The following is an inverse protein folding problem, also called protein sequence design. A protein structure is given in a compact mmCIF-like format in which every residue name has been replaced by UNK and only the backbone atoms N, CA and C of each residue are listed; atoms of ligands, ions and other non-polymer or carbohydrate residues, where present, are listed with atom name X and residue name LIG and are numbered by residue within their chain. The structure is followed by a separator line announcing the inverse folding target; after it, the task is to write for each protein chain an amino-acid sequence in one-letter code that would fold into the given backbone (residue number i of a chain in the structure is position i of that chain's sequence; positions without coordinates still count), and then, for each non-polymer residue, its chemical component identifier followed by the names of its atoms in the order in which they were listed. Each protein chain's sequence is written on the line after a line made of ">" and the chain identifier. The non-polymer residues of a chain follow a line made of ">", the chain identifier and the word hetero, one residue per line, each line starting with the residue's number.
data_IF_542104823806
#
_entry.id   IF_542104823806
#
_cell.length_a   1.000
_cell.length_b   1.000
_cell.length_c   1.000
_cell.angle_alpha   90.00
_cell.angle_beta   90.00
_cell.angle_gamma   90.00
#
_symmetry.space_group_name_H-M   'P 1'
#
loop_
_entity.id
_entity.type
_entity.pdbx_description
1 polymer ?
#
# COMPACT_ATOMS: atom_id res chain seq x y z
N UNK A 1 -18.40 -7.57 10.38
CA UNK A 1 -16.77 -7.78 9.87
C UNK A 1 -16.53 -8.96 9.81
N UNK A 2 -15.87 -9.38 8.74
CA UNK A 2 -15.16 -10.46 7.99
C UNK A 2 -14.05 -11.24 9.31
N UNK A 3 -14.49 -12.92 9.09
CA UNK A 3 -13.54 -12.72 10.49
C UNK A 3 -12.24 -13.26 10.11
N UNK A 4 -11.62 -13.90 8.79
CA UNK A 4 -10.29 -14.05 8.63
C UNK A 4 -10.34 -13.64 7.47
N UNK A 5 -8.72 -13.61 6.60
CA UNK A 5 -8.49 -13.39 5.41
C UNK A 5 -9.00 -14.46 4.11
N UNK A 6 -9.06 -15.44 4.15
CA UNK A 6 -9.78 -16.23 3.11
C UNK A 6 -11.47 -15.98 2.64
N UNK A 7 -12.39 -15.57 3.91
CA UNK A 7 -13.16 -15.36 3.57
C UNK A 7 -13.24 -13.51 3.09
N UNK A 8 -12.42 -12.96 3.69
CA UNK A 8 -12.29 -11.44 3.23
C UNK A 8 -11.83 -11.51 1.66
N UNK A 9 -10.79 -11.94 1.20
CA UNK A 9 -10.40 -12.35 0.35
C UNK A 9 -11.52 -12.82 -1.06
N UNK A 10 -12.24 -13.71 -0.39
CA UNK A 10 -13.06 -14.03 -1.44
C UNK A 10 -14.43 -12.91 -1.86
N UNK A 11 -15.36 -12.91 -0.61
CA UNK A 11 -16.15 -11.35 -0.51
C UNK A 11 -15.43 -10.54 -1.60
N UNK A 12 -14.08 -9.87 -1.13
CA UNK A 12 -13.63 -8.66 -2.10
C UNK A 12 -13.42 -9.43 -3.69
N UNK A 13 -13.33 -10.42 -3.82
CA UNK A 13 -13.22 -11.13 -5.23
C UNK A 13 -14.33 -10.94 -6.46
N UNK A 14 -15.78 -10.44 -5.36
CA UNK A 14 -16.98 -10.57 -5.64
C UNK A 14 -17.56 -9.18 -6.18
N UNK A 15 -16.63 -8.58 -5.59
CA UNK A 15 -16.97 -6.98 -5.30
C UNK A 15 -17.81 -6.18 -6.53
N UNK A 16 -18.67 -5.76 -6.87
CA UNK A 16 -19.42 -4.92 -7.32
C UNK A 16 -20.10 -3.48 -7.18
N UNK A 17 -19.30 -2.98 -5.89
CA UNK A 17 -20.04 -1.80 -5.40
C UNK A 17 -19.83 -0.34 -6.08
N UNK A 18 -18.94 -0.32 -7.42
CA UNK A 18 -18.43 0.79 -7.88
C UNK A 18 -18.30 0.31 -9.59
N UNK A 19 -18.03 1.54 -10.55
CA UNK A 19 -17.62 1.24 -11.68
C UNK A 19 -16.73 0.67 -12.02
N UNK A 20 -15.76 0.69 -11.14
CA UNK A 20 -14.54 0.09 -11.67
C UNK A 20 -14.42 -1.72 -11.74
N UNK A 21 -15.79 -2.44 -11.35
CA UNK A 21 -15.76 -3.47 -11.42
C UNK A 21 -16.50 -4.08 -13.17
N UNK A 22 -16.55 -2.87 -13.89
CA UNK A 22 -16.44 -3.25 -15.02
C UNK A 22 -15.92 -3.39 -16.27
N UNK A 23 -14.73 -3.17 -15.38
CA UNK A 23 -13.58 -2.87 -16.70
C UNK A 23 -12.47 -3.59 -16.21
N UNK A 24 -11.95 -4.08 -14.89
CA UNK A 24 -11.28 -4.91 -14.37
C UNK A 24 -11.19 -6.16 -15.54
N UNK A 25 -10.04 -6.60 -15.46
CA UNK A 25 -10.00 -8.16 -15.28
C UNK A 25 -9.68 -8.89 -14.26
N UNK A 26 -8.98 -8.52 -13.15
CA UNK A 26 -9.03 -8.98 -11.58
C UNK A 26 -9.05 -7.99 -10.76
N UNK A 27 -9.55 -8.13 -9.80
CA UNK A 27 -9.77 -7.76 -8.27
C UNK A 27 -8.08 -7.32 -7.35
N UNK A 28 -7.36 -6.76 -7.20
CA UNK A 28 -5.99 -6.73 -6.93
C UNK A 28 -6.11 -7.09 -5.40
N UNK A 29 -6.30 -7.86 -4.50
CA UNK A 29 -6.81 -7.62 -2.99
C UNK A 29 -5.57 -7.18 -2.27
N UNK A 30 -4.04 -7.60 -2.41
CA UNK A 30 -2.98 -7.31 -2.14
C UNK A 30 -2.22 -8.46 -1.58
N UNK A 31 -1.32 -8.52 -1.36
CA UNK A 31 -0.15 -9.53 -0.97
C UNK A 31 1.04 -9.13 0.07
N UNK A 32 1.37 -10.33 0.70
CA UNK A 32 2.26 -9.70 1.73
C UNK A 32 1.83 -11.10 2.83
N UNK A 33 3.11 -11.00 3.96
CA UNK A 33 2.63 -11.77 4.89
C UNK A 33 1.05 -10.95 5.98
N UNK A 34 0.23 -12.16 6.22
CA UNK A 34 -0.88 -11.95 6.87
C UNK A 34 -0.33 -11.57 8.41
N UNK A 35 0.28 -11.49 9.08
CA UNK A 35 1.06 -11.51 10.69
C UNK A 35 2.27 -10.12 10.13
N UNK A 36 2.03 -9.59 8.96
CA UNK A 36 3.18 -8.54 9.09
C UNK A 36 2.89 -7.26 10.28
N UNK A 37 4.15 -6.73 10.50
CA UNK A 37 3.75 -5.26 11.45
C UNK A 37 3.49 -4.48 10.61
N UNK A 38 3.75 -4.22 9.40
CA UNK A 38 4.04 -3.39 8.23
C UNK A 38 3.31 -3.34 7.27
N UNK A 39 2.24 -2.41 6.77
CA UNK A 39 1.36 -1.76 5.46
C UNK A 39 1.83 -1.10 4.83
N UNK A 40 1.98 -1.63 3.47
CA UNK A 40 2.27 -0.90 2.58
C UNK A 40 1.05 -0.60 1.92
N UNK A 41 0.70 1.28 1.54
CA UNK A 41 -0.53 1.23 0.98
C UNK A 41 -0.84 1.86 -0.35
N UNK A 42 -0.44 1.50 -1.75
CA UNK A 42 -0.62 2.47 -2.93
C UNK A 42 -2.09 2.78 -3.45
N UNK A 43 -2.11 3.32 -4.92
CA UNK A 43 -3.11 4.07 -4.87
C UNK A 43 -4.16 3.27 -5.16
N UNK A 44 -3.98 2.37 -6.60
CA UNK A 44 -4.85 1.42 -6.88
C UNK A 44 -3.97 0.57 -8.19
N UNK A 45 -4.78 -0.64 -8.65
CA UNK A 45 -3.55 -1.56 -9.71
C UNK A 45 -3.35 -0.51 -10.86
N UNK A 46 -2.63 -0.90 -11.82
CA UNK A 46 -1.82 -1.01 -13.07
C UNK A 46 -2.69 -1.65 -13.92
N UNK A 47 -2.09 -1.84 -15.45
CA UNK A 47 -2.48 -2.44 -16.06
C UNK A 47 -1.55 -3.98 -16.14
N UNK A 48 -0.50 -3.86 -15.02
CA UNK A 48 0.04 -5.31 -15.00
C UNK A 48 -0.62 -6.27 -14.16
N UNK A 49 -0.68 -4.72 -12.87
CA UNK A 49 -1.40 -5.71 -11.86
C UNK A 49 -3.32 -6.24 -12.19
N UNK A 50 -3.72 -5.57 -13.02
CA UNK A 50 -4.57 -5.82 -13.33
C UNK A 50 -5.44 -7.15 -13.76
N UNK A 51 -3.79 -7.12 -15.19
CA UNK A 51 -3.95 -8.58 -15.70
C UNK A 51 -3.40 -9.65 -14.67
N UNK A 52 -2.14 -9.45 -13.91
CA UNK A 52 -1.88 -10.74 -13.04
C UNK A 52 -2.84 -10.91 -11.71
N UNK A 53 -3.37 -9.64 -11.13
CA UNK A 53 -4.41 -10.06 -9.69
C UNK A 53 -3.40 -9.65 -8.99
N UNK A 54 -1.99 -9.43 -8.94
CA UNK A 54 -1.27 -8.70 -8.05
C UNK A 54 -0.51 -7.55 -7.70
N UNK A 55 -0.59 -7.18 -6.08
CA UNK A 55 -0.51 -5.68 -6.48
C UNK A 55 1.08 -5.13 -6.85
N UNK A 56 1.81 -4.11 -7.58
CA UNK A 56 3.12 -4.09 -7.38
C UNK A 56 3.80 -4.53 -8.42
N UNK A 57 3.74 -5.66 -9.39
CA UNK A 57 4.27 -6.29 -10.26
C UNK A 57 5.05 -5.70 -11.75
N UNK A 58 4.12 -4.39 -12.26
CA UNK A 58 4.94 -3.56 -13.18
C UNK A 58 6.19 -3.20 -12.92
N UNK A 59 6.75 -2.29 -13.70
CA UNK A 59 8.21 -1.85 -13.73
C UNK A 59 8.06 -0.62 -12.12
N UNK A 60 7.29 -0.34 -11.44
CA UNK A 60 6.96 0.53 -10.73
C UNK A 60 7.14 -0.47 -9.27
N UNK A 61 6.32 -1.68 -8.95
CA UNK A 61 6.50 -2.59 -8.45
C UNK A 61 7.93 -3.56 -8.20
N UNK A 62 8.43 -3.70 -9.19
CA UNK A 62 10.16 -4.39 -9.33
C UNK A 62 11.04 -3.42 -9.06
N UNK A 63 10.90 -1.89 -8.79
CA UNK A 63 11.30 -0.98 -8.59
C UNK A 63 11.36 -0.53 -6.95
N UNK A 64 9.79 -1.04 -6.32
CA UNK A 64 9.67 -1.29 -4.94
C UNK A 64 10.47 -2.19 -4.15
N UNK A 65 10.23 -3.31 -4.72
CA UNK A 65 10.67 -4.33 -4.52
C UNK A 65 12.59 -4.60 -4.38
N UNK A 66 13.39 -3.47 -5.06
CA UNK A 66 14.51 -3.24 -5.13
C UNK A 66 14.83 -2.40 -3.60
N UNK A 67 13.82 -1.48 -3.72
CA UNK A 67 14.10 -0.61 -2.33
C UNK A 67 13.67 -1.18 -0.83
N UNK A 68 12.49 -2.22 -1.13
CA UNK A 68 11.97 -2.65 0.08
C UNK A 68 13.42 -4.16 0.76
N UNK A 69 13.89 -4.58 -0.48
CA UNK A 69 14.96 -5.40 -0.02
C UNK A 69 16.45 -5.30 0.57
N UNK A 70 17.13 -3.67 0.18
CA UNK A 70 17.63 -2.69 0.50
C UNK A 70 17.55 -2.27 1.87
N UNK A 71 16.42 -2.65 2.44
CA UNK A 71 16.33 -2.35 4.18
C UNK A 71 15.99 -3.47 5.08
N UNK A 72 15.95 -4.89 4.38
CA UNK A 72 15.66 -6.68 4.78
C UNK A 72 14.11 -6.42 5.04
N UNK A 73 13.44 -5.71 3.73
CA UNK A 73 11.95 -5.49 3.83
C UNK A 73 11.43 -6.82 2.47
N UNK A 74 10.63 -7.42 2.81
CA UNK A 74 9.90 -8.22 1.46
C UNK A 74 8.42 -8.72 1.62
N UNK A 75 8.03 -9.00 0.47
CA UNK A 75 6.52 -9.71 0.67
C UNK A 75 6.31 -10.56 0.89
N UNK A 76 7.22 -11.38 0.80
CA UNK A 76 7.15 -13.24 1.65
C UNK A 76 7.20 -12.87 3.16
N UNK A 77 8.36 -11.38 3.82
CA UNK A 77 8.67 -11.89 5.24
C UNK A 77 8.03 -11.20 6.25
N UNK A 78 8.05 -9.83 5.89
CA UNK A 78 8.21 -8.82 7.09
C UNK A 78 7.16 -7.78 6.63
N UNK A 79 6.47 -8.05 5.38
CA UNK A 79 4.81 -6.46 4.95
C UNK A 79 4.13 -6.98 4.22
N UNK A 80 3.12 -6.07 4.39
CA UNK A 80 1.87 -6.66 3.38
C UNK A 80 1.53 -5.34 2.94
N UNK A 81 1.36 -5.68 1.26
CA UNK A 81 1.16 -4.59 0.59
C UNK A 81 -0.66 -4.66 -0.24
N UNK A 82 -1.54 -3.94 0.35
CA UNK A 82 -2.68 -3.41 -0.77
C UNK A 82 -2.90 -1.94 -1.51
N UNK A 83 -3.64 -1.79 -2.31
CA UNK A 83 -4.24 -0.61 -2.16
C UNK A 83 -5.28 -0.06 -1.68
N UNK A 84 -5.84 1.26 -1.88
CA UNK A 84 -6.86 1.75 -1.78
C UNK A 84 -8.00 1.42 -2.49
N UNK A 85 -8.09 1.52 -3.39
CA UNK A 85 -8.84 0.61 -4.54
C UNK A 85 -8.17 -0.47 -5.07
N UNK A 86 -9.38 -1.55 -4.93
CA UNK A 86 -8.59 -3.14 -5.60
C UNK A 86 -9.10 -3.35 -6.88
N UNK A 87 -9.43 -2.04 -7.68
CA UNK A 87 -9.85 -2.61 -9.23
C UNK A 87 -8.87 -1.37 -10.11
N UNK A 88 -8.77 -1.47 -11.44
CA UNK A 88 -8.02 -0.51 -11.97
C UNK A 88 -9.05 0.68 -12.73
N UNK A 89 -8.68 1.67 -11.98
CA UNK A 89 -9.15 3.22 -13.29
C UNK A 89 -8.47 3.27 -14.61
N UNK A 90 -9.84 3.09 -14.99
CA UNK A 90 -9.53 3.53 -16.77
C UNK A 90 -8.27 4.51 -17.05
N UNK A 91 -7.18 3.54 -17.87
CA UNK A 91 -6.39 4.42 -18.33
C UNK A 91 -5.49 4.82 -17.17
N UNK A 92 -5.44 3.57 -16.07
CA UNK A 92 -4.38 4.33 -14.88
C UNK A 92 -4.86 5.87 -14.27
N UNK A 93 -6.03 6.32 -14.42
CA UNK A 93 -6.27 7.64 -13.67
C UNK A 93 -6.17 7.17 -12.47
N UNK A 94 -5.99 8.58 -11.84
CA UNK A 94 -6.21 8.68 -10.12
C UNK A 94 -7.82 7.81 -10.07
N UNK A 95 -8.43 7.21 -8.98
CA UNK A 95 -9.32 7.03 -8.22
C UNK A 95 -10.05 7.74 -7.91
N UNK A 96 -11.43 8.45 -8.61
CA UNK A 96 -12.19 9.17 -7.94
C UNK A 96 -12.64 8.97 -6.83
N UNK A 97 -13.27 10.00 -5.95
CA UNK A 97 -13.46 10.22 -4.66
C UNK A 97 -14.51 9.24 -3.90
N UNK A 98 -15.77 8.91 -4.71
CA UNK A 98 -16.28 7.86 -4.65
C UNK A 98 -16.41 6.47 -5.02
N UNK A 99 -14.96 6.25 -6.11
CA UNK A 99 -14.64 4.95 -5.73
C UNK A 99 -13.60 4.44 -4.64
N UNK A 100 -13.03 5.89 -4.31
CA UNK A 100 -12.47 5.34 -3.14
C UNK A 100 -13.31 5.09 -2.16
N UNK A 101 -14.34 5.67 -1.65
CA UNK A 101 -15.30 5.48 -0.74
C UNK A 101 -15.86 3.98 -1.15
N UNK A 102 -16.17 3.75 -1.98
CA UNK A 102 -16.60 2.29 -1.91
C UNK A 102 -15.99 1.39 -1.76
N UNK A 103 -14.77 1.76 -1.76
CA UNK A 103 -13.71 0.02 -1.83
C UNK A 103 -12.91 0.52 -0.38
N UNK A 104 -12.86 1.61 0.35
CA UNK A 104 -11.91 1.70 1.58
C UNK A 104 -12.49 0.49 2.40
N UNK A 105 -13.70 0.00 2.53
CA UNK A 105 -14.52 -1.04 3.77
C UNK A 105 -13.52 -2.23 3.28
N UNK A 106 -12.67 -2.28 2.16
CA UNK A 106 -11.70 -3.73 1.78
C UNK A 106 -10.58 -3.57 3.09
N UNK A 107 -10.04 -2.50 2.73
CA UNK A 107 -8.74 -2.20 3.88
C UNK A 107 -9.05 -1.79 4.52
N UNK A 108 -10.17 -0.97 5.51
CA UNK A 108 -9.84 -1.28 6.89
C UNK A 108 -10.18 -2.60 7.62
N UNK A 109 -10.64 -3.55 6.57
CA UNK A 109 -11.36 -5.17 7.01
C UNK A 109 -9.36 -6.03 7.30
N UNK A 110 -8.67 -5.28 6.31
CA UNK A 110 -7.52 -5.91 5.87
C UNK A 110 -6.69 -5.45 7.26
N UNK A 111 -7.05 -3.78 7.45
CA UNK A 111 -6.09 -3.33 8.59
C UNK A 111 -6.36 -3.97 9.63
N UNK A 112 -8.05 -4.46 10.44
CA UNK A 112 -8.32 -4.82 11.14
C UNK A 112 -7.75 -5.98 11.18
N UNK A 113 -7.66 -7.01 10.19
CA UNK A 113 -7.19 -8.42 10.62
C UNK A 113 -5.22 -8.39 10.51
N UNK A 114 -5.19 -7.12 10.06
CA UNK A 114 -3.45 -7.64 10.53
C UNK A 114 -2.65 -7.29 11.36
N UNK A 115 -3.58 -5.33 11.81
CA UNK A 115 -3.20 -4.69 12.77
C UNK A 115 -1.88 -4.26 12.82
N UNK A 116 -1.63 -3.49 11.47
CA UNK A 116 0.02 -3.24 12.00
C UNK A 116 0.39 -2.40 12.80
N UNK A 117 1.51 -2.19 13.43
CA UNK A 117 1.97 -1.22 14.47
C UNK A 117 2.50 0.33 13.25
N UNK A 118 2.73 -0.17 12.09
CA UNK A 118 3.16 1.07 11.08
C UNK A 118 2.69 0.80 10.12
N UNK A 119 1.82 1.86 9.02
CA UNK A 119 1.34 2.19 7.77
C UNK A 119 2.03 2.82 6.87
N UNK A 120 2.78 2.46 5.87
CA UNK A 120 3.48 3.46 4.80
C UNK A 120 2.46 3.87 3.89
N UNK A 121 2.00 4.93 3.74
CA UNK A 121 1.40 5.61 2.38
C UNK A 121 2.53 5.66 1.15
N UNK A 122 2.39 5.07 -0.53
CA UNK A 122 2.99 4.92 -1.10
C UNK A 122 2.47 5.98 -2.02
N UNK A 123 2.68 7.31 -2.21
CA UNK A 123 2.54 8.34 -3.24
C UNK A 123 1.37 8.93 -2.56
N UNK A 124 0.98 10.38 -3.06
CA UNK A 124 -0.14 11.55 -2.67
C UNK A 124 -1.18 11.02 -2.84
N UNK A 125 -1.64 9.89 -2.95
CA UNK A 125 -3.42 9.56 -3.23
C UNK A 125 -3.98 8.49 -1.73
N UNK A 126 -2.72 7.84 -1.48
CA UNK A 126 -2.84 6.92 -0.54
C UNK A 126 -2.71 7.82 0.98
N UNK A 127 -1.82 8.73 0.70
CA UNK A 127 -1.40 9.96 1.96
C UNK A 127 -2.34 10.98 1.96
N UNK A 128 -3.20 11.35 1.14
CA UNK A 128 -4.27 12.40 1.22
C UNK A 128 -5.72 11.67 2.19
N UNK A 129 -5.75 10.30 1.44
CA UNK A 129 -6.77 9.21 2.11
C UNK A 129 -6.65 9.09 3.55
N UNK A 130 -5.41 8.37 4.45
CA UNK A 130 -5.50 7.95 5.18
C UNK A 130 -4.35 8.73 6.08
N UNK A 131 -3.28 9.58 6.07
CA UNK A 131 -3.00 10.56 6.70
C UNK A 131 -3.71 11.75 6.85
N UNK A 132 -4.14 12.53 5.66
CA UNK A 132 -4.57 14.06 5.97
C UNK A 132 -4.89 14.73 4.44
N UNK A 133 -5.97 15.54 4.21
CA UNK A 133 -6.03 15.77 2.84
C UNK A 133 -4.82 16.89 2.15
N UNK A 134 -4.92 17.30 3.28
CA UNK A 134 -3.81 18.36 2.76
C UNK A 134 -2.29 18.09 2.62
N UNK A 135 -1.94 17.10 2.50
CA UNK A 135 -0.71 16.64 2.61
C UNK A 135 0.36 16.98 1.41
N UNK A 136 1.65 17.62 1.75
CA UNK A 136 2.38 17.97 0.68
C UNK A 136 3.77 16.95 0.55
N UNK A 137 3.09 15.88 -0.32
CA UNK A 137 4.10 14.61 -0.14
C UNK A 137 5.63 14.98 -0.62
N UNK A 138 5.51 15.97 -1.00
CA UNK A 138 7.44 16.58 -2.13
C UNK A 138 7.45 16.73 -0.61
N UNK A 139 6.96 17.50 0.50
CA UNK A 139 7.80 17.79 1.62
C UNK A 139 7.72 17.46 2.39
N UNK A 140 6.66 16.82 3.32
CA UNK A 140 6.19 15.82 4.46
C UNK A 140 6.45 14.56 4.35
N UNK A 141 6.97 13.90 2.99
CA UNK A 141 7.40 11.90 3.06
C UNK A 141 8.66 12.35 4.15
N UNK A 142 8.68 10.75 4.60
CA UNK A 142 9.72 10.40 5.62
C UNK A 142 9.37 11.18 6.89
N UNK A 143 8.09 11.43 6.99
CA UNK A 143 8.13 11.76 8.57
C UNK A 143 6.96 11.16 9.00
N UNK A 144 7.09 10.89 10.23
CA UNK A 144 6.06 9.87 11.05
C UNK A 144 5.06 10.61 12.02
N UNK A 145 3.89 10.06 11.49
CA UNK A 145 2.57 10.94 12.11
C UNK A 145 1.96 9.25 13.13
N UNK A 146 1.72 9.93 14.46
CA UNK A 146 1.08 8.82 15.35
C UNK A 146 -0.35 8.86 15.36
N UNK A 147 -1.61 8.05 14.41
CA UNK A 147 -2.74 8.43 14.89
C UNK A 147 -3.78 7.00 15.33
N UNK A 148 -4.18 7.45 16.17
CA UNK A 148 -5.22 5.78 17.06
C UNK A 148 -3.79 4.98 17.26
N UNK A 149 -3.00 4.84 17.92
CA UNK A 149 -2.17 4.38 18.17
C UNK A 149 -1.41 3.65 17.16
N UNK A 150 -1.40 4.02 15.71
CA UNK A 150 -0.45 3.17 14.13
C UNK A 150 0.09 4.49 14.02
N UNK A 151 1.47 4.13 13.89
CA UNK A 151 2.67 5.07 13.23
C UNK A 151 2.56 4.88 11.55
N UNK A 152 1.99 6.49 11.35
CA UNK A 152 1.97 6.57 9.73
C UNK A 152 2.72 6.91 9.34
N UNK A 153 2.93 7.18 7.89
CA UNK A 153 4.68 7.65 7.48
C UNK A 153 4.42 7.73 5.66
N UNK A 154 4.33 8.81 5.18
CA UNK A 154 3.86 8.80 3.51
C UNK A 154 5.79 9.01 2.99
N UNK A 155 5.63 8.43 1.65
CA UNK A 155 6.84 8.29 0.86
C UNK A 155 6.40 8.26 -0.77
N UNK A 156 7.13 8.97 -1.36
CA UNK A 156 7.37 8.95 -2.80
C UNK A 156 6.59 8.01 -3.59
N UNK A 157 5.75 7.88 -4.56
CA UNK A 157 5.14 6.51 -5.07
C UNK A 157 6.28 5.99 -5.63
N UNK A 158 6.39 4.65 -6.27
CA UNK A 158 7.57 3.92 -7.13
C UNK A 158 7.46 4.71 -8.59
N UNK A 159 6.20 5.15 -8.85
CA UNK A 159 6.31 5.55 -10.52
C UNK A 159 6.96 6.98 -10.55
N UNK A 160 6.27 7.64 -9.54
CA UNK A 160 7.07 9.04 -9.76
C UNK A 160 8.88 8.95 -9.68
N UNK A 161 9.10 8.07 -8.42
CA UNK A 161 10.64 7.79 -8.79
C UNK A 161 11.16 7.58 -10.03
N UNK A 162 10.41 6.85 -10.96
CA UNK A 162 10.91 6.07 -12.12
C UNK A 162 10.72 7.49 -13.48
N UNK A 163 9.92 8.19 -13.03
CA UNK A 163 9.97 9.55 -13.94
C UNK A 163 10.53 10.59 -13.48
N UNK A 164 11.00 10.72 -12.45
CA UNK A 164 12.16 11.97 -11.81
C UNK A 164 13.24 10.85 -10.94
N UNK A 165 14.14 10.67 -11.44
CA UNK A 165 15.13 9.63 -10.58
C UNK A 165 15.85 10.43 -9.82
N UNK A 166 16.01 11.83 -9.56
CA UNK A 166 16.61 13.00 -8.75
C UNK A 166 16.09 12.83 -7.48
N UNK A 167 14.56 12.20 -7.50
CA UNK A 167 13.96 11.94 -5.62
C UNK A 167 14.11 10.47 -5.36
N UNK A 168 14.89 10.18 -6.06
CA UNK A 168 15.31 8.56 -5.67
C UNK A 168 16.20 8.32 -4.21
N UNK A 169 16.97 9.43 -3.64
CA UNK A 169 17.85 9.90 -2.47
C UNK A 169 17.24 9.76 -1.48
N UNK A 170 16.24 10.85 -1.66
CA UNK A 170 15.64 11.37 -0.59
C UNK A 170 14.01 10.31 -0.42
N UNK A 171 14.02 9.46 -1.26
CA UNK A 171 12.84 8.09 -1.02
C UNK A 171 13.66 7.15 -0.20
N UNK A 172 14.61 7.09 -1.05
CA UNK A 172 15.48 5.87 0.21
C UNK A 172 15.54 5.99 1.08
N UNK A 173 15.80 7.42 1.89
CA UNK A 173 16.29 7.66 3.11
C UNK A 173 14.64 7.94 3.97
N UNK A 174 13.76 7.89 3.70
CA UNK A 174 12.43 7.73 3.60
C UNK A 174 12.37 5.30 4.48
N UNK A 175 13.30 4.96 3.42
CA UNK A 175 13.20 3.57 3.79
C UNK A 175 14.35 3.22 4.94
N UNK A 176 15.29 4.16 4.60
CA UNK A 176 16.27 4.06 6.14
C UNK A 176 15.46 4.03 7.67
N UNK A 177 14.96 5.56 7.74
CA UNK A 177 13.99 5.69 8.56
C UNK A 177 12.96 4.61 8.89
N UNK A 178 12.10 4.56 7.83
CA UNK A 178 11.37 2.92 8.28
C UNK A 178 12.19 1.72 8.92
N UNK A 179 13.22 1.51 8.68
CA UNK A 179 13.99 0.30 8.99
C UNK A 179 14.31 0.62 10.38
N UNK A 180 14.76 1.71 10.53
CA UNK A 180 14.92 1.98 12.47
C UNK A 180 14.10 2.47 13.51
N UNK A 181 12.54 2.40 12.70
CA UNK A 181 11.80 2.51 13.28
C UNK A 181 10.98 1.26 13.58
N UNK A 182 11.16 0.68 12.73
CA UNK A 182 11.12 -1.20 13.19
C UNK A 182 11.71 -1.87 13.95
N UNK A 183 13.11 -1.60 13.94
CA UNK A 183 13.83 -2.10 14.80
C UNK A 183 13.37 -1.90 16.28
N UNK A 184 13.38 -0.54 16.49
CA UNK A 184 12.95 0.28 17.77
C UNK A 184 11.38 -0.37 17.94
N UNK A 185 10.74 -0.52 17.55
CA UNK A 185 9.26 -1.65 17.68
C UNK A 185 9.37 -2.90 17.73
N UNK A 186 10.32 -3.41 17.59
CA UNK A 186 10.22 -4.74 17.23
C UNK A 186 9.37 -5.09 16.32
N UNK A 187 9.22 -5.23 15.02
CA UNK A 187 8.59 -5.17 14.05
C UNK A 187 8.81 -6.50 13.20
N UNK A 188 10.08 -7.22 13.78
CA UNK A 188 10.24 -7.99 12.32
C UNK A 188 9.79 -9.14 13.23
N UNK A 189 8.93 -10.13 12.49
CA UNK A 189 8.96 -11.50 12.45
C UNK A 189 10.04 -12.26 12.89
N UNK A 190 9.56 -13.06 14.71
CA UNK A 190 10.46 -14.30 14.11
C UNK A 190 10.67 -14.88 13.02
N UNK A 191 11.53 -15.16 12.93
CA UNK A 191 12.17 -16.56 11.89
C UNK A 191 11.94 -17.75 12.65
N UNK A 192 10.85 -18.15 12.71
CA UNK A 192 10.18 -19.91 12.96
C UNK A 192 10.76 -20.52 12.14
#
# INVERSE_FOLDING_TARGET
>A
MLQNWNELETACKDCRACGLCETRHHVVFGVGNPKAKVMFVGEGPGETEDLQGEPFVGRAGQYLDKLLAAVDLGRKSNIYIPNIVKCRPPKNRDPLPQEQEACIGWLRNQFALLRPKILVCLGRVAAMKLIKPDIKITKEHGEFLEKNGVLMMATLHPAALLRNPNQKPAAFEDFLKLREKMDQLGCDIAKG
#
